data_IF_022762048293
#
_entry.id   IF_022762048293
#
_cell.length_a   1.000
_cell.length_b   1.000
_cell.length_c   1.000
_cell.angle_alpha   90.00
_cell.angle_beta   90.00
_cell.angle_gamma   90.00
#
_symmetry.space_group_name_H-M   'P 1'
#
loop_
_entity.id
_entity.type
_entity.pdbx_description
1 polymer ?
#
# COMPACT_ATOMS: atom_id res chain seq x y z
N UNK A 1 27.61 7.66 9.17
CA UNK A 1 28.57 6.54 10.42
C UNK A 1 28.43 5.44 10.67
N UNK A 2 29.07 4.27 10.62
CA UNK A 2 28.33 3.35 10.94
C UNK A 2 27.46 3.36 11.52
N UNK A 3 26.15 2.54 11.29
CA UNK A 3 24.83 2.26 12.15
C UNK A 3 24.88 0.65 13.05
N UNK A 4 25.09 0.76 14.02
CA UNK A 4 24.59 -0.42 14.74
C UNK A 4 23.56 -1.13 14.00
N UNK A 5 23.87 -2.86 13.86
CA UNK A 5 22.95 -3.17 13.45
C UNK A 5 22.03 -3.29 12.61
N UNK A 6 22.51 -1.62 11.42
CA UNK A 6 21.59 -1.81 10.20
C UNK A 6 22.44 -2.44 8.92
N UNK A 7 22.04 -3.47 8.33
CA UNK A 7 22.35 -3.85 7.03
C UNK A 7 22.02 -3.82 5.78
N UNK A 8 20.29 -2.75 6.00
CA UNK A 8 20.09 -2.35 4.65
C UNK A 8 21.05 -1.29 3.98
N UNK A 9 21.53 -1.76 2.26
CA UNK A 9 21.77 -0.37 1.39
C UNK A 9 20.86 0.24 0.60
N UNK A 10 21.20 1.34 0.73
CA UNK A 10 20.35 2.65 0.63
C UNK A 10 20.18 2.93 -0.49
N UNK A 11 21.27 3.27 -1.42
CA UNK A 11 22.22 3.98 -2.26
C UNK A 11 23.20 3.20 -3.29
N UNK A 12 22.39 1.72 -3.76
CA UNK A 12 22.74 1.03 -4.53
C UNK A 12 22.95 1.56 -6.34
N UNK A 13 23.86 1.26 -7.49
CA UNK A 13 23.89 1.69 -8.38
C UNK A 13 22.95 1.00 -8.84
N UNK A 14 22.37 1.24 -10.34
CA UNK A 14 21.54 0.28 -10.85
C UNK A 14 22.32 -1.16 -11.29
N UNK A 15 23.73 -1.39 -11.41
CA UNK A 15 24.56 -2.53 -11.38
C UNK A 15 24.48 -2.87 -10.81
N UNK A 16 24.76 -2.77 -8.98
CA UNK A 16 24.75 -3.33 -8.01
C UNK A 16 23.36 -3.91 -7.50
N UNK A 17 22.25 -3.29 -7.86
CA UNK A 17 21.01 -3.47 -7.75
C UNK A 17 20.60 -5.34 -8.61
N UNK A 18 21.25 -5.16 -9.66
CA UNK A 18 20.97 -6.04 -10.92
C UNK A 18 22.01 -7.42 -9.99
N UNK A 19 23.12 -7.26 -9.71
CA UNK A 19 24.32 -8.41 -9.16
C UNK A 19 23.43 -8.41 -7.43
N UNK A 20 22.59 -7.91 -6.89
CA UNK A 20 22.63 -8.09 -5.37
C UNK A 20 21.05 -9.36 -5.89
N UNK A 21 20.58 -8.84 -6.38
CA UNK A 21 18.94 -9.43 -6.99
C UNK A 21 19.97 -10.82 -7.82
N UNK A 22 20.89 -11.21 -8.03
CA UNK A 22 21.32 -12.39 -8.18
C UNK A 22 22.12 -13.25 -7.32
N UNK A 23 22.29 -12.73 -6.66
CA UNK A 23 23.01 -13.18 -5.32
C UNK A 23 22.07 -13.62 -4.19
N UNK A 24 20.93 -12.70 -3.76
CA UNK A 24 19.56 -13.13 -3.51
C UNK A 24 18.76 -14.89 -4.22
N UNK A 25 19.08 -14.55 -5.49
CA UNK A 25 18.25 -15.83 -5.94
C UNK A 25 19.05 -16.86 -5.84
N UNK A 26 20.54 -16.96 -6.08
CA UNK A 26 21.47 -18.22 -5.84
C UNK A 26 21.33 -18.73 -4.35
N UNK A 27 21.21 -18.14 -3.26
CA UNK A 27 21.43 -17.92 -1.93
C UNK A 27 20.15 -18.56 -1.99
N UNK A 28 19.28 -18.40 -2.60
CA UNK A 28 17.68 -19.14 -1.75
C UNK A 28 17.91 -20.10 -2.73
N UNK A 29 18.06 -20.38 -3.68
CA UNK A 29 18.18 -21.42 -4.87
C UNK A 29 18.93 -22.42 -3.81
N UNK A 30 20.46 -22.57 -2.75
CA UNK A 30 21.34 -23.00 -2.56
C UNK A 30 20.42 -24.11 -1.63
N UNK A 31 19.89 -22.74 -0.28
CA UNK A 31 19.39 -23.00 1.08
C UNK A 31 17.94 -23.83 0.75
N UNK A 32 16.80 -23.13 -0.32
CA UNK A 32 16.35 -24.83 -0.75
C UNK A 32 16.43 -25.86 -1.46
N UNK A 33 17.89 -25.78 -2.37
CA UNK A 33 17.91 -26.97 -2.47
C UNK A 33 18.74 -28.26 -1.40
N UNK A 34 19.43 -27.78 -0.43
CA UNK A 34 19.86 -28.48 1.00
C UNK A 34 18.85 -28.78 1.73
N UNK A 35 17.80 -27.92 1.24
CA UNK A 35 16.25 -28.54 2.65
C UNK A 35 15.71 -29.81 1.73
N UNK A 36 15.41 -29.69 0.77
CA UNK A 36 14.45 -30.61 -0.18
C UNK A 36 16.15 -32.23 -0.30
N UNK A 37 16.84 -31.88 0.07
CA UNK A 37 18.09 -32.99 0.27
C UNK A 37 17.71 -33.70 1.44
N UNK A 38 17.19 -33.27 2.11
CA UNK A 38 17.47 -33.83 3.77
C UNK A 38 16.30 -35.11 3.57
N UNK A 39 17.50 -36.23 4.40
CA UNK A 39 16.58 -37.33 3.83
C UNK A 39 15.35 -37.40 5.42
N UNK A 40 14.06 -38.06 4.58
CA UNK A 40 13.22 -37.68 5.36
C UNK A 40 12.68 -38.38 7.29
N UNK A 41 13.94 -39.64 7.13
CA UNK A 41 14.18 -40.30 8.62
C UNK A 41 15.51 -39.64 9.53
N UNK A 42 15.91 -38.05 8.68
CA UNK A 42 16.93 -37.10 9.60
C UNK A 42 16.31 -35.64 9.82
N UNK A 43 15.03 -35.80 9.58
CA UNK A 43 14.50 -34.34 9.49
C UNK A 43 13.55 -33.86 10.80
N UNK A 44 14.45 -32.57 11.07
CA UNK A 44 14.03 -31.91 12.64
C UNK A 44 14.20 -30.79 12.34
N UNK A 45 14.37 -29.87 12.90
CA UNK A 45 13.95 -28.55 13.18
C UNK A 45 15.20 -27.46 12.57
N UNK A 46 16.38 -28.02 13.10
CA UNK A 46 17.73 -27.16 12.38
C UNK A 46 18.11 -27.55 10.75
N UNK A 47 17.59 -28.82 10.34
CA UNK A 47 17.95 -28.89 9.21
C UNK A 47 17.11 -28.86 8.09
N UNK A 48 15.44 -28.80 8.93
CA UNK A 48 14.28 -29.03 7.64
C UNK A 48 13.60 -27.17 7.70
N UNK A 49 13.61 -26.52 8.78
CA UNK A 49 13.19 -25.41 9.10
C UNK A 49 13.82 -23.99 9.67
N UNK A 50 14.86 -24.40 10.43
CA UNK A 50 16.00 -23.26 10.91
C UNK A 50 16.25 -22.84 9.34
N UNK A 51 17.08 -23.36 8.16
CA UNK A 51 17.79 -23.00 6.91
C UNK A 51 16.20 -22.06 6.28
N UNK A 52 15.37 -22.02 6.07
CA UNK A 52 14.43 -21.13 5.89
C UNK A 52 14.30 -19.95 6.54
N UNK A 53 13.85 -19.77 7.83
CA UNK A 53 13.61 -19.33 8.66
C UNK A 53 15.04 -18.15 8.85
N UNK A 54 15.85 -18.46 8.66
CA UNK A 54 17.58 -17.86 8.61
C UNK A 54 17.53 -16.86 7.36
N UNK A 55 17.17 -17.81 6.09
CA UNK A 55 17.29 -17.32 5.13
C UNK A 55 16.17 -16.36 4.80
N UNK A 56 14.92 -16.08 5.29
CA UNK A 56 13.97 -15.42 5.47
C UNK A 56 14.78 -13.97 6.33
N UNK A 57 15.11 -14.04 7.38
CA UNK A 57 15.59 -12.84 7.83
C UNK A 57 16.39 -12.46 7.61
N UNK A 58 17.79 -13.20 6.56
CA UNK A 58 18.75 -12.58 5.97
C UNK A 58 18.32 -11.99 4.56
N UNK A 59 18.04 -12.19 3.78
CA UNK A 59 16.83 -12.11 2.62
C UNK A 59 16.49 -10.16 2.74
N UNK A 60 15.53 -10.53 3.97
CA UNK A 60 14.38 -9.82 3.75
C UNK A 60 15.09 -8.13 3.71
N UNK A 61 15.83 -7.64 4.34
CA UNK A 61 16.89 -6.63 4.28
C UNK A 61 17.38 -6.19 3.07
N UNK A 62 17.95 -7.53 2.22
CA UNK A 62 18.85 -7.17 0.76
C UNK A 62 17.50 -6.91 -0.04
N UNK A 63 16.83 -7.98 0.01
CA UNK A 63 15.48 -7.17 -1.05
C UNK A 63 15.01 -6.07 -0.96
N UNK A 64 14.84 -5.43 0.15
CA UNK A 64 14.50 -4.17 0.48
C UNK A 64 15.22 -3.27 -0.38
N UNK A 65 16.65 -3.58 0.00
CA UNK A 65 17.70 -2.80 -0.92
C UNK A 65 17.51 -2.57 -2.46
N UNK A 66 16.96 -3.61 -2.84
CA UNK A 66 16.53 -3.97 -4.22
C UNK A 66 15.20 -3.14 -4.94
N UNK A 67 14.28 -3.36 -3.98
CA UNK A 67 12.96 -2.67 -4.51
C UNK A 67 12.47 -1.44 -3.84
N UNK A 68 13.10 -1.34 -2.98
CA UNK A 68 12.89 0.25 -1.73
C UNK A 68 13.55 1.54 -3.66
N UNK A 69 14.24 1.57 -4.08
CA UNK A 69 15.01 2.06 -4.99
C UNK A 69 13.48 2.89 -6.05
N UNK A 70 12.87 2.04 -6.45
CA UNK A 70 11.82 2.16 -7.63
C UNK A 70 11.01 2.90 -7.11
N UNK A 71 10.74 3.07 -5.54
CA UNK A 71 9.63 3.83 -5.03
C UNK A 71 9.91 5.60 -4.36
N UNK A 72 11.65 5.37 -4.64
CA UNK A 72 12.19 6.75 -3.35
C UNK A 72 13.24 7.85 -4.88
N UNK A 73 14.00 6.83 -5.32
CA UNK A 73 15.06 7.41 -6.22
C UNK A 73 14.73 8.66 -7.25
N UNK A 74 15.69 9.62 -7.32
CA UNK A 74 15.02 10.29 -7.94
C UNK A 74 15.98 9.75 -9.74
N UNK A 75 16.46 8.49 -9.75
CA UNK A 75 17.21 8.50 -10.83
C UNK A 75 15.93 7.06 -11.48
N UNK A 76 15.55 7.43 -12.81
CA UNK A 76 14.83 6.87 -13.99
C UNK A 76 15.45 5.69 -14.41
N UNK A 77 16.98 5.22 -14.27
CA UNK A 77 17.65 4.26 -15.03
C UNK A 77 17.67 3.16 -13.54
N UNK A 78 17.91 3.68 -12.17
CA UNK A 78 17.60 2.83 -10.86
C UNK A 78 16.25 2.61 -10.68
N UNK A 79 15.57 3.33 -10.72
CA UNK A 79 14.08 2.71 -10.47
C UNK A 79 13.59 1.60 -11.65
N UNK A 80 14.21 1.95 -12.57
CA UNK A 80 14.35 1.12 -13.49
C UNK A 80 15.24 -0.61 -13.08
N UNK A 81 16.38 -0.50 -13.11
CA UNK A 81 16.63 -1.73 -12.42
C UNK A 81 16.00 -1.97 -11.04
N UNK A 82 15.84 -1.62 -10.54
CA UNK A 82 15.08 -2.03 -9.42
C UNK A 82 13.71 -2.40 -9.31
N UNK A 83 12.86 -1.85 -10.38
CA UNK A 83 11.36 -2.91 -11.32
C UNK A 83 12.06 -4.08 -11.65
N UNK A 84 13.37 -4.12 -12.47
CA UNK A 84 13.95 -5.12 -13.13
C UNK A 84 14.04 -6.44 -12.31
N UNK A 85 14.33 -6.10 -10.60
CA UNK A 85 14.97 -6.65 -9.69
C UNK A 85 13.68 -7.25 -8.87
N UNK A 86 13.09 -6.65 -8.74
CA UNK A 86 11.47 -6.71 -8.01
C UNK A 86 10.90 -7.89 -8.68
N UNK A 87 10.60 -8.33 -10.08
CA UNK A 87 10.34 -9.04 -11.03
C UNK A 87 10.50 -10.40 -10.84
N UNK A 88 11.85 -10.26 -11.36
CA UNK A 88 12.77 -11.31 -10.64
C UNK A 88 13.19 -11.82 -9.65
N UNK A 89 12.80 -11.80 -8.30
CA UNK A 89 12.88 -11.92 -6.93
C UNK A 89 11.42 -12.30 -6.93
N UNK A 90 10.28 -12.10 -7.38
CA UNK A 90 9.10 -12.20 -7.25
C UNK A 90 8.97 -13.52 -7.85
N UNK A 91 9.43 -13.44 -8.77
CA UNK A 91 9.34 -14.79 -9.82
C UNK A 91 10.10 -16.00 -9.20
N UNK A 92 11.33 -15.71 -8.41
CA UNK A 92 12.10 -16.94 -8.35
C UNK A 92 11.12 -17.31 -6.44
N UNK A 93 10.62 -16.42 -5.94
CA UNK A 93 10.18 -16.73 -4.77
C UNK A 93 8.66 -17.20 -4.99
N UNK A 94 8.04 -17.10 -5.93
CA UNK A 94 6.89 -17.92 -6.20
C UNK A 94 7.26 -19.44 -6.42
N UNK A 95 8.20 -19.73 -7.17
CA UNK A 95 8.56 -20.86 -7.98
C UNK A 95 9.40 -21.53 -6.21
N UNK A 96 9.69 -21.15 -5.77
CA UNK A 96 10.42 -21.65 -4.50
C UNK A 96 9.46 -22.22 -3.12
N UNK A 97 8.00 -21.14 -3.73
CA UNK A 97 6.98 -21.99 -2.64
C UNK A 97 5.93 -23.03 -3.24
N UNK A 98 6.29 -23.03 -4.78
CA UNK A 98 6.13 -24.22 -5.38
C UNK A 98 7.07 -25.90 -5.62
N UNK A 99 7.93 -25.81 -4.50
CA UNK A 99 8.66 -26.65 -4.71
C UNK A 99 8.02 -27.86 -3.56
N UNK A 100 7.91 -29.02 -4.50
CA UNK A 100 6.98 -30.31 -4.16
C UNK A 100 8.10 -31.15 -2.85
N UNK A 101 9.48 -31.28 -3.05
CA UNK A 101 10.31 -31.79 -2.85
C UNK A 101 11.15 -31.19 -1.55
N UNK A 102 10.78 -29.63 -1.26
CA UNK A 102 11.21 -29.41 0.09
C UNK A 102 9.69 -29.07 1.02
N UNK A 103 8.42 -29.03 0.20
CA UNK A 103 7.36 -29.36 1.35
C UNK A 103 6.96 -30.45 1.78
N UNK A 104 7.45 -31.64 1.28
CA UNK A 104 7.83 -32.90 1.74
C UNK A 104 8.54 -33.23 2.73
N UNK A 105 9.59 -32.59 2.99
CA UNK A 105 10.27 -32.48 4.21
C UNK A 105 10.06 -31.38 5.01
N UNK A 106 9.51 -30.36 4.51
CA UNK A 106 8.45 -29.58 6.18
C UNK A 106 6.77 -30.41 6.18
N UNK A 107 6.96 -30.79 5.66
CA UNK A 107 5.27 -31.54 6.00
C UNK A 107 5.84 -33.11 7.11
N UNK A 108 7.16 -33.90 6.23
CA UNK A 108 7.50 -34.56 7.31
C UNK A 108 7.69 -34.35 9.03
N UNK A 109 8.49 -33.14 8.92
CA UNK A 109 8.80 -32.07 10.37
C UNK A 109 7.41 -32.17 11.20
N UNK A 110 6.51 -31.97 10.35
CA UNK A 110 4.85 -31.95 11.10
C UNK A 110 4.64 -33.01 11.74
N UNK A 111 5.10 -34.13 11.11
CA UNK A 111 4.43 -35.66 11.03
C UNK A 111 4.98 -36.05 12.41
N UNK A 112 6.65 -35.51 12.57
CA UNK A 112 7.07 -36.15 13.63
C UNK A 112 6.91 -35.74 15.19
N UNK A 113 6.18 -34.46 14.88
CA UNK A 113 5.26 -33.74 16.18
C UNK A 113 6.64 -33.29 17.28
N UNK A 114 7.95 -32.94 16.56
CA UNK A 114 8.77 -32.49 17.44
C UNK A 114 8.41 -31.42 18.17
N UNK A 115 8.69 -31.28 19.75
CA UNK A 115 8.22 -30.00 20.23
C UNK A 115 9.26 -28.65 20.04
N UNK A 116 8.60 -27.93 19.65
CA UNK A 116 8.93 -26.32 19.45
C UNK A 116 8.31 -25.35 20.13
N UNK A 117 9.14 -24.59 20.02
CA UNK A 117 8.40 -23.01 21.00
C UNK A 117 7.30 -22.70 20.26
N UNK A 118 6.39 -22.23 20.45
CA UNK A 118 5.16 -21.37 20.00
C UNK A 118 5.25 -20.69 18.96
N UNK A 119 6.23 -20.01 18.45
CA UNK A 119 6.20 -19.18 17.44
C UNK A 119 7.14 -20.13 15.82
N UNK A 120 7.67 -20.72 16.37
CA UNK A 120 8.37 -21.91 15.38
C UNK A 120 7.09 -22.37 15.20
N UNK A 121 6.61 -22.92 16.16
CA UNK A 121 5.19 -24.27 15.74
C UNK A 121 3.98 -22.83 14.57
N UNK A 122 4.10 -21.52 14.81
CA UNK A 122 3.33 -21.38 14.09
C UNK A 122 3.78 -20.81 12.54
N UNK A 123 5.27 -20.75 12.52
CA UNK A 123 5.92 -20.23 11.32
C UNK A 123 5.91 -21.52 10.81
N UNK A 124 5.94 -22.97 11.20
CA UNK A 124 5.72 -24.53 10.21
C UNK A 124 4.27 -24.53 9.86
N UNK A 125 3.39 -23.89 10.55
CA UNK A 125 2.42 -24.05 9.98
C UNK A 125 1.72 -22.68 8.74
N UNK A 126 1.86 -21.74 9.10
CA UNK A 126 2.25 -20.84 7.77
C UNK A 126 2.94 -21.36 6.61
N UNK A 127 4.09 -22.34 6.99
CA UNK A 127 4.90 -22.26 5.65
C UNK A 127 4.42 -23.72 5.28
N UNK A 128 3.60 -24.79 5.51
CA UNK A 128 2.98 -26.14 5.35
C UNK A 128 1.46 -25.41 4.41
N UNK A 129 0.82 -24.23 5.21
CA UNK A 129 -0.39 -23.85 4.24
C UNK A 129 -0.42 -22.70 3.24
N UNK A 130 1.15 -21.92 3.21
CA UNK A 130 2.17 -21.44 1.71
C UNK A 130 2.43 -22.37 1.00
N UNK A 131 2.99 -23.81 1.42
CA UNK A 131 2.88 -24.45 -0.05
C UNK A 131 1.99 -25.15 -0.63
N UNK A 132 0.58 -25.10 0.18
CA UNK A 132 -0.73 -25.77 0.37
C UNK A 132 -1.31 -24.64 -0.70
N UNK A 133 -1.77 -23.88 -0.85
CA UNK A 133 -1.90 -22.70 -1.31
C UNK A 133 -1.12 -22.05 -2.87
N UNK A 134 0.06 -22.73 -2.67
CA UNK A 134 0.77 -23.20 -4.11
C UNK A 134 0.56 -24.39 -4.61
N UNK A 135 -0.58 -25.07 -4.34
CA UNK A 135 -0.74 -25.88 -4.91
C UNK A 135 0.04 -27.08 -4.49
N UNK A 136 0.97 -27.58 -3.39
CA UNK A 136 1.71 -29.01 -3.18
C UNK A 136 0.93 -29.76 -2.67
N UNK A 137 -0.31 -30.41 -2.80
CA UNK A 137 -1.36 -30.91 -2.40
C UNK A 137 -1.78 -31.67 -3.95
N UNK A 138 -1.64 -30.88 -5.04
CA UNK A 138 -2.19 -30.53 -6.27
C UNK A 138 -1.63 -31.87 -6.98
N UNK A 139 -2.20 -32.98 -7.82
CA UNK A 139 -1.39 -33.63 -9.15
C UNK A 139 -1.04 -32.81 -10.03
N UNK A 140 -0.30 -33.44 -10.75
CA UNK A 140 1.09 -32.19 -11.86
C UNK A 140 -0.28 -32.01 -12.73
N UNK A 141 -0.85 -32.51 -12.98
CA UNK A 141 -1.76 -32.49 -14.12
C UNK A 141 -3.34 -30.92 -13.30
N UNK A 142 -2.99 -30.97 -11.86
CA UNK A 142 -4.17 -30.42 -11.59
C UNK A 142 -3.02 -28.61 -11.28
N UNK A 143 -1.82 -29.10 -10.98
CA UNK A 143 -1.05 -27.83 -10.61
C UNK A 143 -0.87 -27.18 -11.90
N UNK A 144 -0.96 -27.75 -13.33
CA UNK A 144 -0.66 -27.02 -14.29
C UNK A 144 -2.00 -26.28 -14.75
N UNK A 145 -2.83 -26.76 -14.41
CA UNK A 145 -4.55 -25.94 -14.46
C UNK A 145 -4.28 -24.76 -13.64
N UNK A 146 -4.01 -24.88 -12.13
CA UNK A 146 -3.61 -23.94 -11.39
C UNK A 146 -2.65 -22.93 -11.63
N UNK A 147 -1.49 -23.10 -12.63
CA UNK A 147 -0.86 -22.43 -13.22
C UNK A 147 -1.43 -21.64 -14.04
N UNK A 148 -1.94 -22.39 -15.59
CA UNK A 148 -2.93 -21.32 -16.50
C UNK A 148 -3.93 -20.77 -15.69
N UNK A 149 -4.57 -21.14 -14.35
CA UNK A 149 -5.76 -20.46 -13.76
C UNK A 149 -4.75 -18.94 -13.24
N UNK A 150 -3.76 -18.97 -12.73
CA UNK A 150 -2.78 -17.97 -11.85
C UNK A 150 -2.34 -17.00 -12.88
N UNK A 151 -1.91 -17.17 -14.10
CA UNK A 151 -1.30 -16.64 -15.43
C UNK A 151 -2.35 -16.25 -16.20
N UNK A 152 -4.03 -16.12 -16.20
CA UNK A 152 -5.09 -15.37 -16.98
C UNK A 152 -5.53 -14.73 -16.53
N UNK A 153 -5.65 -15.08 -14.90
CA UNK A 153 -5.63 -14.15 -13.15
C UNK A 153 -5.32 -12.92 -13.63
N UNK A 154 -3.97 -13.15 -13.51
CA UNK A 154 -2.84 -11.93 -13.49
C UNK A 154 -2.90 -11.07 -14.96
N UNK A 155 -3.03 -11.71 -16.07
CA UNK A 155 -3.36 -11.22 -17.57
C UNK A 155 -4.41 -10.28 -17.72
N UNK A 156 -5.39 -10.65 -17.29
CA UNK A 156 -7.00 -9.63 -17.02
C UNK A 156 -6.78 -9.14 -15.87
N UNK A 157 -6.31 -8.96 -14.49
CA UNK A 157 -5.86 -7.69 -13.55
C UNK A 157 -5.03 -6.71 -14.04
N UNK A 158 -4.00 -7.17 -15.63
CA UNK A 158 -2.97 -6.56 -15.68
C UNK A 158 -3.95 -5.22 -16.82
N UNK A 159 -4.84 -6.25 -17.72
CA UNK A 159 -5.57 -5.40 -18.76
C UNK A 159 -6.70 -4.61 -18.31
N UNK A 160 -7.62 -5.04 -16.88
CA UNK A 160 -8.18 -4.52 -16.40
C UNK A 160 -7.87 -2.97 -15.73
N UNK A 161 -6.52 -2.65 -15.44
CA UNK A 161 -5.92 -1.60 -14.91
C UNK A 161 -5.51 -0.88 -15.80
N UNK A 162 -4.96 -1.05 -17.24
CA UNK A 162 -4.56 -0.67 -18.42
C UNK A 162 -5.95 -0.10 -19.47
N UNK A 163 -7.05 -0.68 -18.73
CA UNK A 163 -8.18 0.21 -19.90
C UNK A 163 -8.92 1.03 -18.66
N UNK A 164 -8.42 1.13 -17.48
CA UNK A 164 -8.79 2.19 -16.52
C UNK A 164 -7.82 3.49 -16.73
N UNK A 165 -6.31 2.74 -16.96
CA UNK A 165 -5.22 4.37 -17.04
C UNK A 165 -5.56 4.81 -18.33
N UNK A 166 -5.61 4.22 -19.67
CA UNK A 166 -6.08 4.45 -20.87
C UNK A 166 -7.07 5.09 -21.08
N UNK A 167 -8.05 5.79 -20.02
CA UNK A 167 -9.14 6.41 -20.51
C UNK A 167 -8.80 8.30 -19.62
N UNK A 168 -8.71 8.61 -20.72
CA UNK A 168 -8.01 10.01 -21.53
C UNK A 168 -9.24 10.88 -21.56
N UNK A 169 -10.51 10.34 -20.99
CA UNK A 169 -11.39 11.09 -21.44
C UNK A 169 -11.91 12.84 -20.83
N UNK A 170 -12.39 13.88 -21.69
CA UNK A 170 -12.85 14.94 -21.13
C UNK A 170 -13.80 15.58 -21.61
N UNK A 171 -14.21 16.64 -20.74
CA UNK A 171 -14.97 17.49 -21.08
C UNK A 171 -14.84 18.73 -21.28
N UNK A 172 -15.89 19.70 -22.00
CA UNK A 172 -15.42 21.07 -22.16
C UNK A 172 -16.20 21.79 -21.95
N UNK A 173 -15.88 22.98 -21.06
CA UNK A 173 -17.28 23.31 -20.04
C UNK A 173 -16.91 24.87 -19.96
N UNK A 174 -18.27 25.34 -19.82
CA UNK A 174 -18.19 26.91 -19.70
C UNK A 174 -17.84 27.63 -18.37
N UNK A 175 -17.10 28.18 -18.23
CA UNK A 175 -16.98 29.64 -16.85
C UNK A 175 -18.72 29.21 -15.85
N UNK A 176 -20.01 29.11 -16.53
CA UNK A 176 -20.58 29.29 -16.10
C UNK A 176 -21.32 28.47 -15.57
N UNK A 177 -20.98 26.78 -16.84
CA UNK A 177 -20.83 25.40 -16.15
C UNK A 177 -20.07 24.91 -14.59
N UNK A 178 -18.92 26.02 -14.40
CA UNK A 178 -17.83 25.39 -13.48
C UNK A 178 -18.40 26.50 -12.46
N UNK A 179 -19.87 26.84 -12.51
CA UNK A 179 -19.79 28.13 -11.54
C UNK A 179 -19.91 27.33 -9.45
N UNK A 180 -18.96 27.52 -8.89
CA UNK A 180 -18.93 27.61 -7.81
C UNK A 180 -17.00 26.90 -7.62
N UNK A 181 -16.77 26.64 -8.10
CA UNK A 181 -15.12 26.21 -8.42
C UNK A 181 -14.21 27.64 -8.08
N UNK A 182 -12.47 26.49 -6.67
CA UNK A 182 -12.07 28.05 -6.48
C UNK A 182 -11.37 28.73 -7.46
N UNK A 183 -10.81 29.52 -7.59
CA UNK A 183 -10.37 30.60 -9.00
C UNK A 183 -8.79 29.54 -8.78
N UNK A 184 -8.52 29.17 -8.04
CA UNK A 184 -6.85 28.54 -7.89
C UNK A 184 -7.26 26.85 -8.90
N UNK A 185 -8.33 26.36 -8.97
CA UNK A 185 -8.80 25.12 -9.60
C UNK A 185 -8.76 25.22 -10.95
N UNK A 186 -10.00 26.87 -11.43
CA UNK A 186 -10.09 27.12 -12.97
C UNK A 186 -8.77 27.41 -13.59
N UNK A 187 -7.78 27.88 -12.69
CA UNK A 187 -6.13 28.50 -13.50
C UNK A 187 -5.64 27.24 -13.91
N UNK A 188 -5.64 26.19 -12.94
CA UNK A 188 -4.90 24.85 -13.44
C UNK A 188 -5.52 24.28 -14.91
N UNK A 189 -7.07 24.52 -15.21
CA UNK A 189 -7.31 24.04 -16.18
C UNK A 189 -6.69 24.54 -17.80
N UNK A 190 -6.56 23.90 -18.68
CA UNK A 190 -6.37 23.98 -19.87
C UNK A 190 -7.82 24.78 -21.03
N UNK A 191 -7.42 26.13 -21.37
CA UNK A 191 -8.39 26.69 -22.43
C UNK A 191 -8.69 26.42 -23.65
N UNK A 192 -9.47 26.10 -24.35
CA UNK A 192 -9.76 25.87 -25.48
C UNK A 192 -10.87 26.27 -26.04
N UNK A 193 -10.89 27.13 -27.30
CA UNK A 193 -11.58 28.00 -28.04
C UNK A 193 -13.09 28.81 -26.63
N UNK A 194 -12.60 29.05 -25.49
CA UNK A 194 -13.54 29.89 -24.14
C UNK A 194 -13.98 28.83 -23.44
N UNK A 195 -13.84 27.74 -23.52
CA UNK A 195 -14.12 26.40 -22.63
C UNK A 195 -13.14 26.08 -21.85
N UNK A 196 -13.11 25.63 -20.56
CA UNK A 196 -12.31 24.95 -19.35
C UNK A 196 -12.09 23.36 -19.86
N UNK A 197 -11.04 22.60 -20.23
CA UNK A 197 -11.08 21.51 -20.60
C UNK A 197 -10.72 20.62 -19.09
N UNK A 198 -11.76 19.59 -18.56
CA UNK A 198 -11.85 18.74 -18.07
C UNK A 198 -11.15 17.57 -17.63
N UNK A 199 -10.10 16.74 -18.05
CA UNK A 199 -10.02 15.44 -17.86
C UNK A 199 -10.87 14.77 -16.38
N UNK A 200 -11.06 13.72 -17.09
CA UNK A 200 -11.90 12.72 -16.01
C UNK A 200 -11.11 12.14 -15.62
N UNK A 201 -10.25 12.75 -14.23
CA UNK A 201 -9.67 12.02 -13.61
C UNK A 201 -9.97 12.20 -12.15
N UNK A 202 -9.58 11.05 -11.13
CA UNK A 202 -9.76 11.56 -9.64
C UNK A 202 -9.29 12.93 -9.23
N UNK A 203 -8.48 13.32 -9.69
CA UNK A 203 -8.08 14.75 -9.35
C UNK A 203 -8.52 16.31 -10.04
N UNK A 204 -8.84 15.87 -10.60
CA UNK A 204 -10.24 17.12 -11.22
C UNK A 204 -11.90 16.41 -10.86
N UNK A 205 -12.00 15.56 -10.79
CA UNK A 205 -13.59 15.23 -10.99
C UNK A 205 -14.10 15.63 -9.24
N UNK A 206 -12.90 14.81 -8.33
CA UNK A 206 -13.60 14.93 -7.40
C UNK A 206 -13.88 16.68 -6.90
N UNK A 207 -12.77 17.53 -6.98
CA UNK A 207 -13.24 18.70 -6.47
C UNK A 207 -14.35 19.61 -7.34
N UNK A 208 -14.75 19.06 -8.71
CA UNK A 208 -16.20 19.46 -9.08
C UNK A 208 -17.30 18.97 -8.47
N UNK A 209 -17.05 17.64 -8.14
CA UNK A 209 -18.40 16.71 -7.43
C UNK A 209 -18.45 17.59 -5.90
N UNK A 210 -17.41 17.98 -5.42
CA UNK A 210 -17.56 19.02 -4.37
C UNK A 210 -17.86 20.26 -3.93
N UNK A 211 -17.69 21.32 -5.10
CA UNK A 211 -17.31 22.28 -4.93
C UNK A 211 -18.28 23.01 -6.24
N UNK A 212 -18.76 22.33 -7.65
CA UNK A 212 -19.53 22.70 -8.34
C UNK A 212 -20.95 23.05 -8.18
N UNK A 213 -21.70 24.33 -7.92
CA UNK A 213 -23.00 24.46 -7.85
C UNK A 213 -23.95 23.99 -8.67
N UNK A 214 -23.26 23.74 -10.15
CA UNK A 214 -23.97 23.68 -10.99
C UNK A 214 -24.23 22.19 -10.88
N UNK A 215 -25.89 21.92 -10.64
CA UNK A 215 -25.88 20.19 -10.51
C UNK A 215 -26.06 19.04 -12.05
N UNK A 216 -26.17 19.50 -12.89
CA UNK A 216 -26.38 19.47 -14.44
C UNK A 216 -24.88 19.17 -14.74
N UNK A 217 -23.68 20.24 -14.11
CA UNK A 217 -22.03 20.01 -14.50
C UNK A 217 -21.71 18.47 -13.91
N UNK A 218 -22.28 18.38 -12.45
CA UNK A 218 -21.49 17.16 -11.18
C UNK A 218 -22.55 15.99 -12.24
N UNK A 219 -23.84 15.98 -12.39
CA UNK A 219 -24.61 15.01 -13.23
C UNK A 219 -23.65 14.72 -14.33
N UNK A 220 -22.83 15.04 -15.40
CA UNK A 220 -22.71 15.02 -16.34
C UNK A 220 -21.24 14.15 -16.31
N UNK A 221 -20.37 15.25 -15.34
CA UNK A 221 -19.02 14.49 -14.83
C UNK A 221 -19.26 13.09 -14.07
N UNK A 222 -19.99 13.15 -13.14
CA UNK A 222 -20.39 11.63 -12.28
C UNK A 222 -20.61 10.66 -13.60
N UNK A 223 -21.74 11.01 -14.75
CA UNK A 223 -22.04 9.81 -15.28
C UNK A 223 -20.53 9.55 -16.26
N UNK A 224 -19.79 10.64 -16.87
CA UNK A 224 -18.85 9.98 -17.57
C UNK A 224 -17.56 9.39 -17.28
N UNK A 225 -17.63 9.82 -15.91
CA UNK A 225 -16.53 9.21 -14.86
C UNK A 225 -16.84 7.86 -14.52
N UNK A 226 -17.92 7.79 -14.60
CA UNK A 226 -18.61 6.24 -13.83
C UNK A 226 -18.37 5.12 -15.06
N UNK A 227 -18.52 5.96 -16.32
CA UNK A 227 -18.06 4.96 -17.82
C UNK A 227 -16.42 4.31 -17.65
N UNK A 228 -15.64 4.77 -17.15
CA UNK A 228 -14.42 4.30 -16.96
C UNK A 228 -14.40 3.34 -17.04
N UNK A 229 -13.60 2.17 -17.97
CA UNK A 229 -13.14 0.95 -18.17
C UNK A 229 -14.30 0.68 -19.18
N UNK A 230 -15.42 0.84 -18.94
CA UNK A 230 -16.38 0.82 -19.55
C UNK A 230 -16.42 -1.39 -20.00
N UNK A 231 -17.61 -1.18 -20.84
CA UNK A 231 -18.11 -2.62 -21.11
C UNK A 231 -16.57 -3.72 -21.22
N UNK A 232 -15.56 -3.32 -21.72
CA UNK A 232 -14.52 -4.48 -22.23
C UNK A 232 -14.11 -4.26 -20.30
N UNK A 233 -13.94 -3.34 -19.49
CA UNK A 233 -14.07 -3.96 -17.79
C UNK A 233 -15.17 -5.26 -17.43
N UNK A 234 -16.10 -4.51 -17.25
CA UNK A 234 -17.44 -5.43 -17.25
C UNK A 234 -17.18 -6.77 -17.46
N UNK A 235 -16.69 -7.17 -18.95
CA UNK A 235 -16.39 -8.55 -19.46
C UNK A 235 -15.13 -9.33 -18.72
N UNK A 236 -14.36 -8.46 -18.31
CA UNK A 236 -13.15 -8.35 -17.93
C UNK A 236 -12.92 -9.65 -16.35
N UNK A 237 -14.00 -8.39 -15.37
CA UNK A 237 -14.51 -8.75 -14.49
C UNK A 237 -16.00 -10.15 -13.95
N UNK A 238 -16.62 -10.44 -15.45
CA UNK A 238 -17.09 -11.32 -15.81
C UNK A 238 -16.58 -12.99 -15.20
N UNK A 239 -15.44 -12.63 -16.52
CA UNK A 239 -14.39 -13.74 -16.54
C UNK A 239 -13.47 -14.07 -15.40
N UNK A 240 -13.16 -13.01 -14.53
CA UNK A 240 -12.51 -12.93 -13.11
C UNK A 240 -13.21 -13.69 -12.23
N UNK A 241 -14.66 -13.25 -11.99
CA UNK A 241 -15.16 -14.25 -10.94
C UNK A 241 -15.06 -15.52 -11.36
N UNK A 242 -15.22 -15.75 -12.73
CA UNK A 242 -15.27 -17.23 -13.04
C UNK A 242 -14.36 -18.05 -12.67
N UNK A 243 -13.10 -17.64 -13.12
CA UNK A 243 -12.01 -18.15 -12.91
C UNK A 243 -11.22 -18.22 -11.68
N UNK A 244 -11.89 -17.47 -10.76
CA UNK A 244 -11.23 -17.03 -9.42
C UNK A 244 -12.01 -18.42 -8.23
N UNK A 245 -13.30 -18.34 -8.50
CA UNK A 245 -14.12 -19.24 -8.07
C UNK A 245 -13.36 -20.94 -9.19
N UNK A 246 -13.46 -20.97 -10.06
CA UNK A 246 -12.49 -22.27 -10.98
C UNK A 246 -11.19 -22.72 -9.95
N UNK A 247 -10.25 -21.51 -9.86
CA UNK A 247 -9.06 -21.75 -8.92
C UNK A 247 -9.20 -22.26 -7.59
N UNK A 248 -10.16 -21.36 -6.97
CA UNK A 248 -10.83 -21.93 -5.12
C UNK A 248 -11.03 -23.56 -5.01
N UNK A 249 -12.07 -23.77 -5.99
CA UNK A 249 -12.52 -25.43 -6.34
C UNK A 249 -11.19 -26.10 -6.49
N UNK A 250 -10.53 -25.96 -7.49
CA UNK A 250 -9.14 -26.72 -7.86
C UNK A 250 -8.19 -26.93 -6.38
N UNK A 251 -8.27 -25.76 -5.74
CA UNK A 251 -7.38 -25.56 -4.11
C UNK A 251 -8.16 -26.30 -3.24
N UNK A 252 -9.06 -26.87 -3.20
CA UNK A 252 -10.37 -27.00 -2.11
C UNK A 252 -11.09 -26.47 -0.96
N UNK A 253 -11.47 -25.11 -1.73
CA UNK A 253 -12.03 -24.12 -1.18
C UNK A 253 -13.36 -24.14 -1.80
N UNK A 254 -14.18 -23.79 -1.32
CA UNK A 254 -15.93 -23.67 -1.11
C UNK A 254 -16.08 -22.82 -2.47
N UNK A 255 -15.48 -21.29 -2.08
CA UNK A 255 -15.43 -20.13 -3.03
C UNK A 255 -13.97 -19.59 -2.97
N UNK A 256 -13.86 -18.28 -3.90
CA UNK A 256 -12.68 -17.61 -3.82
C UNK A 256 -12.28 -16.84 -2.77
N UNK A 257 -13.76 -16.37 -2.08
CA UNK A 257 -13.48 -15.29 -0.88
C UNK A 257 -12.84 -16.02 0.54
N UNK A 258 -13.38 -17.48 0.55
CA UNK A 258 -12.86 -18.67 1.40
C UNK A 258 -11.36 -18.87 1.48
N UNK A 259 -10.74 -18.78 -0.01
CA UNK A 259 -9.49 -18.67 0.13
C UNK A 259 -8.56 -17.59 -0.19
N UNK A 260 -9.44 -16.25 0.00
CA UNK A 260 -8.47 -14.80 0.27
C UNK A 260 -8.68 -14.33 1.50
N UNK A 261 -9.60 -14.90 2.23
CA UNK A 261 -10.26 -14.62 3.83
C UNK A 261 -9.59 -15.31 4.47
N UNK A 262 -8.96 -17.04 4.39
CA UNK A 262 -8.34 -18.03 5.40
C UNK A 262 -7.00 -17.13 6.14
N UNK A 263 -6.26 -16.19 5.22
CA UNK A 263 -4.86 -16.12 6.19
C UNK A 263 -4.86 -14.85 7.03
N UNK A 264 -6.62 -14.33 6.65
CA UNK A 264 -6.57 -13.23 7.29
C UNK A 264 -7.74 -12.88 8.86
N UNK A 265 -7.91 -12.22 9.77
CA UNK A 265 -8.08 -12.57 11.08
C UNK A 265 -9.69 -12.94 11.10
N UNK A 266 -10.32 -12.83 9.88
CA UNK A 266 -11.65 -13.11 9.79
C UNK A 266 -12.32 -14.50 9.65
N UNK A 267 -10.66 -15.35 9.09
CA UNK A 267 -10.72 -16.65 8.41
C UNK A 267 -12.13 -17.46 7.75
N UNK A 268 -13.15 -16.49 7.51
CA UNK A 268 -14.32 -16.93 6.88
C UNK A 268 -14.93 -16.18 5.99
N UNK A 269 -15.47 -15.80 4.76
CA UNK A 269 -16.54 -15.45 4.64
C UNK A 269 -17.64 -15.11 4.95
N UNK A 270 -18.25 -15.52 5.66
CA UNK A 270 -19.48 -15.98 6.76
C UNK A 270 -19.14 -14.22 7.58
N UNK A 271 -18.04 -14.76 8.27
CA UNK A 271 -17.73 -13.88 9.35
C UNK A 271 -17.71 -12.10 8.72
N UNK A 272 -17.18 -12.36 7.81
CA UNK A 272 -16.88 -10.93 7.49
C UNK A 272 -18.21 -10.25 6.62
N UNK A 273 -19.68 -11.17 5.80
CA UNK A 273 -20.89 -10.53 5.81
C UNK A 273 -21.57 -10.38 6.90
N UNK A 274 -21.46 -10.78 7.77
CA UNK A 274 -22.24 -11.15 9.16
C UNK A 274 -21.67 -9.42 9.70
N UNK A 275 -20.44 -9.59 9.78
CA UNK A 275 -20.33 -7.94 10.51
C UNK A 275 -20.33 -7.03 9.54
N UNK A 276 -20.46 -6.91 7.74
CA UNK A 276 -20.77 -5.77 7.31
C UNK A 276 -22.40 -5.48 7.75
N UNK A 277 -23.33 -7.02 7.65
CA UNK A 277 -24.77 -6.85 7.72
C UNK A 277 -25.16 -5.81 9.07
N UNK A 278 -24.07 -6.56 10.15
CA UNK A 278 -24.13 -5.86 11.72
C UNK A 278 -24.05 -4.49 11.65
N UNK A 279 -22.96 -3.73 10.85
CA UNK A 279 -22.87 -2.75 10.67
C UNK A 279 -23.57 -1.85 9.70
N UNK A 280 -24.30 -2.53 8.74
CA UNK A 280 -25.46 -2.00 7.63
C UNK A 280 -26.88 -1.47 9.03
N UNK A 281 -26.82 -2.42 9.92
CA UNK A 281 -28.26 -2.42 10.65
C UNK A 281 -27.73 -0.89 11.21
N UNK A 282 -26.92 -1.26 12.45
CA UNK A 282 -26.90 -0.13 13.47
C UNK A 282 -26.50 1.22 12.84
N UNK A 283 -25.52 1.49 11.35
CA UNK A 283 -25.50 2.62 10.96
C UNK A 283 -26.93 3.32 10.02
N UNK A 284 -27.60 2.37 9.77
CA UNK A 284 -29.02 2.51 8.50
C UNK A 284 -29.71 4.17 9.44
N UNK A 285 -30.08 4.20 10.48
CA UNK A 285 -30.78 5.03 11.00
C UNK A 285 -30.09 6.63 10.96
N UNK A 286 -28.70 6.71 11.78
CA UNK A 286 -28.02 7.67 11.61
C UNK A 286 -27.79 8.38 9.61
N UNK A 287 -27.25 7.07 8.86
CA UNK A 287 -27.20 7.24 7.91
C UNK A 287 -28.58 7.53 6.85
N UNK A 288 -29.59 7.60 7.40
CA UNK A 288 -31.32 7.89 6.40
C UNK A 288 -31.45 9.46 7.61
N UNK A 289 -31.06 9.75 8.86
CA UNK A 289 -31.27 11.28 9.14
C UNK A 289 -30.22 12.45 8.59
N UNK A 290 -28.87 11.84 8.43
CA UNK A 290 -27.77 12.34 7.36
C UNK A 290 -28.37 12.74 5.95
N UNK A 291 -28.98 11.41 5.32
CA UNK A 291 -29.16 12.07 3.81
C UNK A 291 -30.49 12.72 3.53
N UNK A 292 -31.36 12.63 4.98
CA UNK A 292 -32.44 13.52 5.01
C UNK A 292 -31.64 15.05 5.08
N UNK A 293 -30.97 15.04 5.68
CA UNK A 293 -30.38 16.69 6.09
C UNK A 293 -29.69 17.30 4.33
N UNK A 294 -29.21 15.99 3.63
CA UNK A 294 -28.69 16.46 2.53
C UNK A 294 -29.40 16.70 1.53
N UNK A 295 -30.92 16.34 1.34
CA UNK A 295 -31.68 15.88 0.54
C UNK A 295 -32.44 17.70 0.78
N UNK A 296 -32.51 18.26 2.21
CA UNK A 296 -33.04 19.34 2.19
C UNK A 296 -32.28 20.32 1.66
N UNK A 297 -31.17 20.06 2.16
CA UNK A 297 -30.10 21.38 1.39
C UNK A 297 -29.91 21.31 0.07
N UNK A 298 -30.19 20.37 -0.44
CA UNK A 298 -30.48 19.94 -2.12
C UNK A 298 -31.76 20.70 -2.72
N UNK A 299 -32.99 20.46 -1.50
CA UNK A 299 -34.20 21.29 -2.03
C UNK A 299 -34.27 22.88 -2.07
N UNK A 300 -33.49 23.40 -1.05
CA UNK A 300 -33.31 24.77 -0.73
C UNK A 300 -32.62 25.21 -1.87
N UNK A 301 -31.55 24.26 -2.88
CA UNK A 301 -30.57 25.28 -3.70
C UNK A 301 -30.86 24.71 -4.77
N UNK A 302 -31.50 23.65 -4.78
CA UNK A 302 -31.87 24.05 -6.57
C UNK A 302 -33.29 23.23 -6.68
N UNK A 303 -34.36 23.32 -5.62
CA UNK A 303 -35.54 23.39 -5.56
C UNK A 303 -36.05 21.23 -5.68
N UNK A 304 -36.81 21.30 -6.10
CA UNK A 304 -37.67 19.55 -6.37
C UNK A 304 -37.01 18.42 -6.79
N UNK A 305 -35.63 18.96 -7.50
CA UNK A 305 -34.81 18.09 -8.38
C UNK A 305 -34.46 16.66 -7.30
N UNK A 306 -34.54 15.42 -8.14
CA UNK A 306 -34.22 14.26 -7.68
C UNK A 306 -32.55 14.60 -6.87
N UNK A 307 -32.76 13.84 -5.65
CA UNK A 307 -30.59 14.00 -4.74
C UNK A 307 -30.52 12.32 -5.55
N UNK A 308 -29.49 12.64 -6.49
CA UNK A 308 -28.38 11.42 -6.76
C UNK A 308 -27.28 11.46 -6.52
N UNK A 309 -26.69 10.15 -7.12
CA UNK A 309 -24.97 9.75 -6.50
C UNK A 309 -23.83 11.43 -6.50
N UNK A 310 -24.27 12.16 -7.54
CA UNK A 310 -23.47 13.30 -8.29
C UNK A 310 -24.14 14.21 -7.33
N UNK A 311 -24.99 14.09 -6.61
CA UNK A 311 -24.93 15.33 -5.27
C UNK A 311 -24.39 14.94 -4.07
N UNK A 312 -23.91 13.96 -3.47
CA UNK A 312 -23.41 13.22 -2.28
C UNK A 312 -22.02 14.49 -1.85
N UNK A 313 -20.85 14.39 -2.52
CA UNK A 313 -19.76 15.19 -2.43
C UNK A 313 -20.34 16.50 -2.02
N UNK A 314 -21.32 17.02 -2.65
CA UNK A 314 -21.26 18.22 -3.03
C UNK A 314 -22.56 18.87 -1.83
N UNK A 315 -23.62 17.80 -1.66
CA UNK A 315 -23.68 18.51 0.17
C UNK A 315 -23.21 17.54 1.26
N UNK A 316 -22.59 17.19 1.19
CA UNK A 316 -21.63 16.89 2.35
C UNK A 316 -20.88 17.38 2.87
N UNK A 317 -20.32 18.35 1.52
CA UNK A 317 -19.66 19.26 1.89
C UNK A 317 -20.05 20.67 2.17
N UNK A 318 -21.62 21.01 1.67
CA UNK A 318 -22.37 21.99 2.74
C UNK A 318 -22.80 21.57 3.66
N UNK A 319 -23.35 20.80 4.07
CA UNK A 319 -23.56 20.32 5.30
C UNK A 319 -22.68 20.76 6.68
N UNK A 320 -21.14 19.82 6.04
CA UNK A 320 -20.26 20.13 7.60
C UNK A 320 -20.40 21.87 7.68
N UNK A 321 -19.85 22.70 6.01
CA UNK A 321 -20.17 24.35 6.03
C UNK A 321 -20.98 24.65 7.35
N UNK A 322 -22.10 23.94 6.27
CA UNK A 322 -23.49 24.54 7.83
C UNK A 322 -23.00 24.44 9.21
N UNK A 323 -22.40 23.18 9.38
CA UNK A 323 -22.84 22.87 11.18
C UNK A 323 -20.91 23.34 11.86
N UNK A 324 -20.70 23.52 10.82
CA UNK A 324 -18.56 23.98 11.31
C UNK A 324 -18.40 24.86 10.47
N UNK A 325 -18.15 26.00 10.91
CA UNK A 325 -17.12 27.32 10.38
C UNK A 325 -15.72 27.02 10.88
N UNK A 326 -15.64 26.31 10.15
CA UNK A 326 -13.68 26.03 10.00
C UNK A 326 -13.21 26.40 8.46
N UNK A 327 -12.06 27.83 9.18
CA UNK A 327 -11.00 27.68 8.00
C UNK A 327 -9.82 26.61 8.14
N UNK A 328 -10.08 25.90 7.08
CA UNK A 328 -8.76 24.89 7.20
C UNK A 328 -7.48 25.39 6.42
N UNK A 329 -7.73 26.62 5.66
CA UNK A 329 -6.33 27.17 5.03
C UNK A 329 -6.11 28.38 6.65
N UNK A 330 -6.55 29.02 7.31
CA UNK A 330 -6.24 29.36 8.52
C UNK A 330 -5.27 28.25 9.45
N UNK A 331 -6.35 27.43 10.16
CA UNK A 331 -6.04 26.12 10.94
C UNK A 331 -4.59 25.66 10.50
N UNK A 332 -4.33 25.24 8.74
CA UNK A 332 -3.13 24.91 8.52
C UNK A 332 -2.03 26.09 9.09
N UNK A 333 -2.32 27.37 9.24
CA UNK A 333 -0.84 28.05 9.73
C UNK A 333 -0.62 27.80 11.02
N UNK A 334 -1.14 27.21 11.75
CA UNK A 334 -1.18 26.87 13.10
C UNK A 334 -0.09 25.26 13.10
N UNK A 335 0.00 24.47 12.09
CA UNK A 335 0.71 23.29 11.88
C UNK A 335 1.61 23.50 10.88
N UNK A 336 3.13 24.19 11.43
CA UNK A 336 4.26 24.33 10.77
C UNK A 336 4.78 22.52 10.59
N UNK A 337 5.41 22.23 9.36
CA UNK A 337 5.40 20.92 9.38
C UNK A 337 6.61 20.65 10.48
N UNK A 338 7.34 21.40 10.68
CA UNK A 338 8.67 21.46 12.09
C UNK A 338 8.23 21.20 13.16
N UNK A 339 6.82 21.30 13.94
CA UNK A 339 6.14 22.01 14.99
C UNK A 339 5.33 20.72 15.10
N UNK A 340 4.94 19.80 14.05
CA UNK A 340 3.89 18.61 13.66
C UNK A 340 5.00 17.72 14.16
N UNK A 341 5.92 17.60 13.63
CA UNK A 341 7.22 16.28 13.43
C UNK A 341 7.33 16.34 15.74
N UNK A 342 7.91 17.30 15.86
CA UNK A 342 8.42 17.31 17.09
C UNK A 342 7.47 17.11 18.08
N UNK A 343 6.48 17.63 17.88
CA UNK A 343 5.23 17.42 18.41
C UNK A 343 4.58 15.90 18.36
N UNK A 344 4.53 15.10 17.90
CA UNK A 344 4.30 13.25 17.57
C UNK A 344 5.05 12.88 18.27
N UNK A 345 7.03 13.16 18.25
CA UNK A 345 8.10 12.87 18.32
C UNK A 345 7.50 12.47 19.95
N UNK A 346 7.02 14.07 20.24
CA UNK A 346 7.25 14.01 21.95
C UNK A 346 6.15 13.17 22.19
N UNK A 347 5.15 13.19 21.98
CA UNK A 347 3.96 12.09 22.12
C UNK A 347 4.20 10.71 22.17
N UNK A 348 4.64 10.18 21.20
CA UNK A 348 5.46 9.06 21.26
C UNK A 348 6.49 8.50 22.65
N UNK A 349 7.38 9.37 22.30
CA UNK A 349 8.55 8.94 23.84
C UNK A 349 7.70 9.21 25.27
N UNK A 350 6.46 10.08 25.08
CA UNK A 350 6.21 10.36 26.64
C UNK A 350 5.16 8.79 26.64
N UNK A 351 4.29 8.56 25.79
CA UNK A 351 3.35 7.64 26.14
C UNK A 351 4.28 6.09 25.39
N UNK A 352 5.54 6.24 25.26
CA UNK A 352 6.13 4.26 24.80
C UNK A 352 6.97 4.49 25.48
N UNK A 353 7.35 5.93 26.55
CA UNK A 353 8.88 5.36 27.38
C UNK A 353 10.00 5.74 26.23
N UNK A 354 9.98 6.22 25.01
CA UNK A 354 10.89 6.10 23.90
C UNK A 354 11.83 7.15 23.91
N UNK A 355 12.86 7.57 23.30
CA UNK A 355 13.72 8.36 23.06
C UNK A 355 13.86 8.14 21.38
N UNK A 356 14.04 9.25 20.66
CA UNK A 356 14.23 9.93 18.95
C UNK A 356 15.54 10.97 19.18
N UNK A 357 16.35 10.05 18.38
CA UNK A 357 17.92 10.95 18.31
C UNK A 357 18.26 11.01 16.72
N UNK A 358 18.14 12.06 16.22
CA UNK A 358 18.16 12.40 14.59
C UNK A 358 19.33 12.20 14.36
N UNK A 359 20.17 11.53 13.26
CA UNK A 359 21.09 10.99 12.93
C UNK A 359 21.52 12.07 11.58
N UNK A 360 22.45 12.52 11.83
CA UNK A 360 23.05 13.34 10.82
C UNK A 360 24.40 12.70 10.06
N UNK A 361 24.62 13.06 8.92
CA UNK A 361 25.58 12.94 7.85
C UNK A 361 25.64 11.47 8.01
N UNK A 362 24.34 10.80 7.04
CA UNK A 362 23.95 9.61 6.78
C UNK A 362 23.94 9.35 5.55
N UNK A 363 23.95 8.24 5.07
CA UNK A 363 23.98 7.94 3.69
C UNK A 363 22.05 7.38 3.72
N UNK A 364 21.32 8.69 2.93
CA UNK A 364 20.10 8.60 2.38
C UNK A 364 19.93 8.87 0.52
N UNK A 365 18.35 8.21 0.59
CA UNK A 365 18.63 8.58 -1.00
C UNK A 365 18.12 9.90 -1.71
N UNK A 366 17.88 10.64 -0.62
CA UNK A 366 17.25 12.50 -1.07
C UNK A 366 17.80 13.07 0.28
N UNK A 367 18.45 14.57 -0.14
CA UNK A 367 18.66 15.03 1.02
C UNK A 367 18.01 15.56 1.90
N UNK A 368 16.08 15.40 1.77
CA UNK A 368 15.11 16.12 2.00
C UNK A 368 15.09 14.76 3.36
N UNK A 369 15.91 13.76 3.17
CA UNK A 369 15.50 12.98 4.09
C UNK A 369 16.23 12.84 5.51
N UNK A 370 15.20 12.23 6.35
CA UNK A 370 16.10 12.07 8.09
C UNK A 370 15.78 11.07 8.51
N UNK A 371 17.04 10.83 9.43
CA UNK A 371 16.98 9.20 10.11
C UNK A 371 17.22 9.59 11.40
N UNK A 372 16.05 8.63 12.43
CA UNK A 372 16.09 8.51 13.37
C UNK A 372 17.17 7.42 14.24
N UNK A 373 17.18 7.46 15.15
CA UNK A 373 17.13 6.35 15.97
C UNK A 373 16.53 6.36 17.23
N UNK A 374 15.68 5.15 17.53
CA UNK A 374 14.93 4.97 18.35
C UNK A 374 15.16 4.21 19.63
N UNK A 375 15.37 4.80 20.89
CA UNK A 375 15.89 4.02 22.00
C UNK A 375 14.57 3.67 22.91
N UNK A 376 15.12 2.38 23.67
CA UNK A 376 14.30 2.59 25.16
C UNK A 376 14.95 3.51 26.48
N UNK A 377 14.11 4.48 26.74
CA UNK A 377 14.13 5.40 27.48
C UNK A 377 14.55 5.06 28.99
N UNK A 378 13.78 3.75 29.30
CA UNK A 378 14.35 3.22 30.50
C UNK A 378 15.94 2.10 30.75
N UNK A 379 15.59 1.71 29.60
CA UNK A 379 16.71 0.40 29.51
C UNK A 379 18.33 1.56 28.47
N UNK A 380 17.71 2.03 28.09
CA UNK A 380 19.09 2.89 26.98
C UNK A 380 19.13 1.60 25.93
N UNK A 381 18.32 0.93 26.05
CA UNK A 381 18.48 -0.03 24.51
C UNK A 381 18.14 0.90 23.22
N UNK A 382 18.75 0.24 22.39
CA UNK A 382 18.69 0.83 21.16
C UNK A 382 17.97 -0.08 20.58
N UNK A 383 16.32 0.76 20.10
CA UNK A 383 15.09 -0.48 19.61
C UNK A 383 14.72 0.01 18.13
N UNK A 384 15.98 0.84 17.46
CA UNK A 384 16.00 0.85 16.29
C UNK A 384 16.18 2.20 15.31
N UNK A 385 15.57 2.26 14.27
CA UNK A 385 15.86 3.30 13.48
C UNK A 385 14.62 3.54 12.39
N UNK A 386 14.42 4.67 12.10
CA UNK A 386 13.23 5.36 10.98
C UNK A 386 13.70 6.36 10.25
N UNK A 387 13.44 5.86 8.88
CA UNK A 387 13.73 7.31 7.85
C UNK A 387 12.15 7.93 8.02
N UNK A 388 12.66 9.25 7.33
CA UNK A 388 11.25 10.30 7.23
C UNK A 388 11.29 10.89 6.58
N UNK A 389 10.63 10.65 5.14
CA UNK A 389 10.77 10.90 3.56
C UNK A 389 9.25 11.74 3.17
N UNK A 390 9.14 12.87 4.13
CA UNK A 390 8.23 13.30 3.63
C UNK A 390 7.39 14.50 2.55
N UNK A 391 8.54 14.84 2.07
CA UNK A 391 8.55 16.27 0.82
C UNK A 391 7.96 14.98 -0.49
N UNK A 392 7.18 15.98 -1.00
CA UNK A 392 6.99 15.15 -2.71
C UNK A 392 8.15 15.78 -3.22
N UNK A 393 7.67 14.62 -4.54
CA UNK A 393 9.36 15.03 -5.44
C UNK A 393 8.89 14.64 -6.56
N UNK A 394 9.32 14.39 -8.13
CA UNK A 394 9.22 14.02 -9.13
C UNK A 394 10.30 12.38 -9.11
N UNK A 395 9.34 11.51 -9.37
CA UNK A 395 9.56 9.81 -9.20
C UNK A 395 9.18 9.29 -8.34
N UNK A 396 8.83 9.69 -6.77
CA UNK A 396 8.71 9.48 -5.66
C UNK A 396 7.08 8.95 -5.45
N UNK A 397 7.51 7.57 -4.85
CA UNK A 397 5.81 7.18 -4.39
C UNK A 397 4.76 8.50 -3.79
N UNK A 398 3.37 8.49 -4.73
CA UNK A 398 2.28 9.52 -4.73
C UNK A 398 1.53 9.46 -3.38
N UNK A 399 1.60 8.39 -2.81
CA UNK A 399 0.83 8.08 -1.70
C UNK A 399 1.46 7.66 -0.26
N UNK A 400 0.71 8.18 0.84
CA UNK A 400 1.46 7.72 1.98
C UNK A 400 1.77 6.41 2.47
N UNK A 401 2.80 5.92 2.75
CA UNK A 401 3.08 4.31 3.21
C UNK A 401 4.00 4.13 4.36
N UNK A 402 4.23 3.10 4.68
CA UNK A 402 5.10 2.47 5.61
C UNK A 402 6.28 1.56 5.16
N UNK A 403 7.42 1.76 5.04
CA UNK A 403 7.91 0.52 4.09
C UNK A 403 8.91 -0.15 5.37
N UNK A 404 9.00 -1.43 5.69
CA UNK A 404 9.68 -2.04 6.68
C UNK A 404 11.01 -2.34 5.43
N UNK A 405 12.09 -1.71 6.07
CA UNK A 405 13.40 -2.29 5.45
C UNK A 405 14.17 -3.19 6.34
N UNK A 406 14.07 -3.31 7.69
CA UNK A 406 14.63 -4.67 8.11
C UNK A 406 13.99 -4.91 9.16
N UNK A 407 13.79 -6.00 9.44
CA UNK A 407 12.63 -6.53 10.29
C UNK A 407 13.67 -7.37 11.69
N UNK A 408 12.49 -6.77 12.52
CA UNK A 408 13.74 -7.21 13.96
C UNK A 408 13.32 -8.54 14.47
N UNK A 409 14.29 -9.44 14.19
CA UNK A 409 14.60 -11.11 14.67
C UNK A 409 15.47 -11.34 15.61
N UNK A 410 15.22 -12.60 15.78
CA UNK A 410 16.59 -13.09 16.33
C UNK A 410 17.35 -13.81 15.41
N UNK A 411 18.79 -14.04 15.38
CA UNK A 411 20.22 -14.50 14.75
C UNK A 411 20.37 -15.77 15.34
N UNK A 412 20.36 -16.86 14.74
CA UNK A 412 20.73 -17.97 14.97
C UNK A 412 21.97 -18.13 15.84
N UNK A 413 22.89 -17.29 16.01
CA UNK A 413 23.81 -16.79 17.40
C UNK A 413 23.18 -16.79 18.40
N UNK A 414 21.88 -16.60 18.70
CA UNK A 414 21.19 -15.93 20.15
C UNK A 414 21.04 -14.41 20.05
N UNK A 415 22.10 -13.92 19.23
CA UNK A 415 21.89 -12.24 19.05
C UNK A 415 20.39 -12.02 18.82
N UNK A 416 19.88 -10.83 19.10
CA UNK A 416 18.72 -9.96 18.05
C UNK A 416 19.25 -9.23 17.44
N UNK A 417 18.91 -9.36 16.26
CA UNK A 417 18.93 -8.38 15.08
C UNK A 417 18.41 -7.16 15.40
N UNK A 418 19.22 -6.03 16.38
CA UNK A 418 18.56 -4.61 16.77
C UNK A 418 17.94 -4.09 15.36
N UNK A 419 16.74 -3.91 14.50
CA UNK A 419 15.65 -3.78 15.30
C UNK A 419 15.04 -2.99 13.77
N UNK A 420 13.50 -2.93 14.23
CA UNK A 420 12.76 -2.47 12.94
C UNK A 420 12.55 -1.12 12.38
N UNK A 421 13.74 -1.25 10.82
CA UNK A 421 13.79 -0.47 10.48
C UNK A 421 12.55 0.35 9.67
N UNK A 422 12.05 1.62 9.67
CA UNK A 422 10.50 1.78 8.91
C UNK A 422 10.63 2.97 8.09
N UNK A 423 10.58 2.82 6.73
CA UNK A 423 10.44 4.09 6.06
C UNK A 423 9.29 5.19 5.95
N UNK A 424 9.24 5.94 6.77
CA UNK A 424 7.57 6.73 6.48
C UNK A 424 7.72 7.62 5.47
N UNK A 425 6.69 7.34 4.23
CA UNK A 425 6.16 8.01 3.11
C UNK A 425 4.93 9.38 3.68
N UNK A 426 5.38 10.35 3.18
CA UNK A 426 4.20 11.21 3.26
C UNK A 426 4.41 12.11 2.45
N UNK A 427 3.56 12.87 1.40
CA UNK A 427 3.27 13.82 0.28
C UNK A 427 3.12 15.00 0.99
N UNK A 428 3.72 15.72 1.94
CA UNK A 428 3.63 17.15 2.08
C UNK A 428 4.25 18.35 1.26
N UNK A 429 3.47 18.72 0.23
CA UNK A 429 4.16 20.27 -0.10
C UNK A 429 4.99 20.80 0.08
N UNK A 430 6.51 20.89 -0.32
CA UNK A 430 7.28 21.96 -0.15
C UNK A 430 6.71 23.20 0.30
N UNK A 431 6.57 23.59 1.20
CA UNK A 431 5.98 25.38 1.18
C UNK A 431 7.02 25.82 0.59
N UNK A 432 7.06 26.72 -0.50
CA UNK A 432 8.02 27.82 -1.05
C UNK A 432 8.14 28.71 -0.04
N UNK A 433 9.54 27.96 0.89
CA UNK A 433 10.26 29.42 1.40
C UNK A 433 10.96 30.34 1.10
N UNK A 434 10.53 31.20 0.39
CA UNK A 434 11.21 32.41 -0.75
C UNK A 434 10.07 33.02 -1.11
N UNK A 435 9.31 33.72 -0.35
CA UNK A 435 9.28 35.27 -0.70
C UNK A 435 9.03 35.89 0.91
N UNK A 436 9.74 36.20 1.60
CA UNK A 436 10.15 37.30 2.68
C UNK A 436 10.43 38.82 1.98
N UNK A 437 9.37 40.08 1.75
CA UNK A 437 9.54 41.25 1.45
C UNK A 437 8.67 41.65 0.50
N UNK A 438 7.52 41.90 0.67
CA UNK A 438 7.20 43.25 0.63
C UNK A 438 5.85 43.17 0.90
N UNK A 439 5.87 45.16 0.81
CA UNK A 439 4.26 45.67 1.61
C UNK A 439 3.99 45.13 3.05
N UNK A 440 4.23 45.93 4.16
CA UNK A 440 3.95 47.18 4.14
C UNK A 440 2.95 47.40 5.03
N UNK A 441 3.01 48.12 6.21
CA UNK A 441 2.02 48.37 7.37
C UNK A 441 1.50 49.63 6.89
N UNK A 442 0.42 50.12 7.23
CA UNK A 442 0.03 51.37 8.21
C UNK A 442 -0.75 50.73 9.55
N UNK A 443 -0.22 51.29 10.62
CA UNK A 443 -1.04 51.49 11.76
C UNK A 443 -2.55 52.33 11.39
N UNK A 444 -3.75 51.74 11.73
CA UNK A 444 -3.86 52.00 13.47
C UNK A 444 -5.04 50.51 13.91
#
# INVERSE_FOLDING_TARGET
>A
AELPGFSVQVNLSAAEIKRLADRIIAKSKETYDAVAAVPLDKVNFANAIAPLAELDAQQFPLVQACVLPRMVSPSEDICRASAEAEKRLDSHFLLCRQREDVYRVVKAFTERGERIGPEATRFVQYLVREFERNGAKLTQTKKKEMEKLKSLIDDLNLKYIQNMNDFTKFLLLSEEELAGMPLEFLKDLEETDGKRKVLLTGYYVTPILEHCKVGSTRKQIAVAYGQKGGNQNVAILEKLVQIRHRLARLLGYSNYSDFAIEPRMPMTSRKVLEFLEEMSEQLSDLANRELTVLKELKMKEEGDAQFGMEDLLYYMKRGEQHKVDLDIGEIKRYFPVKLVISGMLKMFQDLFALRFEEIKDVEVWHDTVRLFSVWDASSSDLLGYFFLDIFSREGKYDHTCVVALQNGCMCSNGSRKVFRLQSYYLNVRKSLMGIQHCCGSPKL
#
